data_IF_343426176966
#
_entry.id   IF_343426176966
#
_cell.length_a   1.000
_cell.length_b   1.000
_cell.length_c   1.000
_cell.angle_alpha   90.00
_cell.angle_beta   90.00
_cell.angle_gamma   90.00
#
_symmetry.space_group_name_H-M   'P 1'
#
loop_
_entity.id
_entity.type
_entity.pdbx_description
1 polymer ?
#
# COMPACT_ATOMS: atom_id res chain seq x y z
N UNK A 1 -35.25 -15.88 -3.09
CA UNK A 1 -34.01 -15.51 -2.29
C UNK A 1 -32.38 -15.39 -2.03
N UNK A 2 -32.26 -15.90 -3.68
CA UNK A 2 -30.76 -15.78 -3.39
C UNK A 2 -29.74 -14.46 -4.15
N UNK A 3 -30.66 -13.39 -4.51
CA UNK A 3 -30.33 -12.12 -5.17
C UNK A 3 -29.57 -11.35 -3.93
N UNK A 4 -30.37 -11.16 -2.81
CA UNK A 4 -30.15 -10.49 -1.99
C UNK A 4 -29.02 -11.24 -1.19
N UNK A 5 -28.67 -11.91 -0.99
CA UNK A 5 -27.66 -12.46 -0.12
C UNK A 5 -26.16 -12.15 -1.17
N UNK A 6 -26.26 -12.39 -2.28
CA UNK A 6 -24.91 -11.32 -3.32
C UNK A 6 -24.71 -10.55 -3.10
N UNK A 7 -25.83 -8.89 -2.96
CA UNK A 7 -25.57 -7.57 -3.13
C UNK A 7 -25.20 -7.53 -1.87
N UNK A 8 -25.53 -8.44 -0.70
CA UNK A 8 -24.94 -7.62 0.75
C UNK A 8 -23.43 -8.33 0.83
N UNK A 9 -23.23 -9.49 0.16
CA UNK A 9 -21.34 -9.96 0.57
C UNK A 9 -20.65 -8.81 -0.65
N UNK A 10 -21.30 -8.50 -1.54
CA UNK A 10 -20.35 -7.59 -2.64
C UNK A 10 -20.28 -6.58 -1.46
N UNK A 11 -21.56 -5.87 -1.07
CA UNK A 11 -21.67 -4.61 -0.07
C UNK A 11 -20.27 -4.86 1.44
N UNK A 12 -20.46 -6.26 1.76
CA UNK A 12 -19.31 -6.32 2.89
C UNK A 12 -18.45 -5.95 2.21
N UNK A 13 -17.83 -6.86 1.04
CA UNK A 13 -16.51 -7.17 0.71
C UNK A 13 -15.48 -5.56 0.29
N UNK A 14 -16.96 -4.43 -0.38
CA UNK A 14 -16.82 -3.27 -0.42
C UNK A 14 -15.85 -2.40 0.80
N UNK A 15 -16.89 -2.73 1.48
CA UNK A 15 -16.38 -1.85 3.19
C UNK A 15 -15.02 -2.39 3.86
N UNK A 16 -14.51 -3.34 3.67
CA UNK A 16 -12.95 -4.04 4.07
C UNK A 16 -11.88 -2.97 2.82
N UNK A 17 -12.66 -2.54 1.88
CA UNK A 17 -11.49 -2.30 0.67
C UNK A 17 -10.56 -0.89 0.90
N UNK A 18 -11.46 -0.22 2.24
CA UNK A 18 -10.81 1.33 2.52
C UNK A 18 -10.16 1.46 3.52
N UNK A 19 -10.04 1.23 4.61
CA UNK A 19 -9.51 1.31 5.89
C UNK A 19 -8.24 1.09 5.75
N UNK A 20 -7.04 1.46 5.02
CA UNK A 20 -5.57 2.04 5.63
C UNK A 20 -5.56 2.69 6.29
N UNK A 21 -6.12 2.32 7.95
CA UNK A 21 -5.47 3.11 9.16
C UNK A 21 -4.35 3.06 9.59
N UNK A 22 -3.36 3.60 9.20
CA UNK A 22 -1.97 3.87 9.52
C UNK A 22 -2.19 4.36 10.99
N UNK A 23 -1.22 3.18 11.18
CA UNK A 23 -1.34 2.69 13.27
C UNK A 23 -0.17 3.68 13.45
N UNK A 24 -0.21 5.07 14.08
CA UNK A 24 0.70 5.37 15.09
C UNK A 24 1.24 4.93 16.20
N UNK A 25 2.47 4.04 15.75
CA UNK A 25 3.29 3.60 16.74
C UNK A 25 3.80 3.92 17.99
N UNK A 26 4.47 5.26 17.80
CA UNK A 26 5.34 6.56 18.14
C UNK A 26 5.07 7.98 17.93
N UNK A 27 4.74 8.56 18.77
CA UNK A 27 5.05 9.84 18.24
C UNK A 27 5.28 10.66 19.54
N UNK A 28 6.30 11.00 19.48
CA UNK A 28 7.38 12.09 20.89
C UNK A 28 8.65 13.05 20.31
N UNK A 29 8.62 14.18 21.12
CA UNK A 29 9.57 15.17 20.73
C UNK A 29 9.05 15.28 19.15
N UNK A 30 8.54 15.97 18.05
CA UNK A 30 7.94 16.09 16.89
C UNK A 30 8.38 15.00 16.11
N UNK A 31 8.63 14.15 16.39
CA UNK A 31 8.91 12.76 15.80
C UNK A 31 7.68 11.56 16.07
N UNK A 32 7.64 11.26 14.44
CA UNK A 32 6.05 10.52 14.26
C UNK A 32 6.35 9.20 13.21
N UNK A 33 6.37 8.29 13.55
CA UNK A 33 6.22 6.84 13.38
C UNK A 33 5.10 6.34 12.92
N UNK A 34 4.40 6.49 11.96
CA UNK A 34 3.01 5.21 11.15
C UNK A 34 3.94 4.21 10.77
N UNK A 35 3.03 3.34 11.31
CA UNK A 35 3.00 1.80 10.76
C UNK A 35 1.83 1.79 10.07
N UNK A 36 1.70 1.32 8.84
CA UNK A 36 0.64 1.07 7.98
C UNK A 36 0.90 -0.17 7.02
N UNK A 37 -0.38 -0.62 6.44
CA UNK A 37 -0.08 -2.16 5.41
C UNK A 37 -1.63 -2.23 5.47
N UNK A 38 -1.30 -3.51 4.80
CA UNK A 38 -2.93 -4.42 4.58
C UNK A 38 -2.44 -5.99 4.24
N UNK A 39 -3.40 -7.03 4.54
CA UNK A 39 -3.49 -7.89 4.13
C UNK A 39 -4.54 -8.39 3.13
N UNK A 40 -4.56 -8.68 1.88
CA UNK A 40 -5.48 -8.74 0.56
C UNK A 40 -5.29 -10.43 0.58
N UNK A 41 -6.83 -10.90 1.03
CA UNK A 41 -7.25 -12.21 0.38
C UNK A 41 -7.68 -12.03 -0.74
N UNK A 42 -7.29 -12.95 -1.57
CA UNK A 42 -7.95 -12.41 -3.38
C UNK A 42 -7.62 -13.91 -3.91
N UNK A 43 -8.91 -13.58 -5.12
CA UNK A 43 -8.68 -14.89 -5.67
C UNK A 43 -9.27 -14.39 -7.13
N UNK A 44 -9.12 -14.95 -8.42
CA UNK A 44 -9.36 -14.60 -9.53
C UNK A 44 -10.08 -15.84 -10.19
N UNK A 45 -11.14 -15.32 -11.04
CA UNK A 45 -11.67 -16.87 -11.08
C UNK A 45 -11.95 -16.08 -12.61
N UNK A 46 -11.09 -16.78 -13.90
CA UNK A 46 -10.88 -16.48 -15.22
C UNK A 46 -10.86 -17.79 -15.82
N UNK A 47 -11.41 -17.69 -17.00
CA UNK A 47 -11.00 -18.50 -18.35
C UNK A 47 -9.32 -18.68 -18.37
N UNK A 48 -8.82 -18.08 -18.59
CA UNK A 48 -7.40 -17.85 -18.34
C UNK A 48 -6.76 -18.54 -17.45
N UNK A 49 -6.00 -19.76 -17.59
CA UNK A 49 -5.45 -20.38 -16.21
C UNK A 49 -4.34 -19.52 -16.06
N UNK A 50 -3.54 -18.70 -16.71
CA UNK A 50 -2.36 -18.28 -16.29
C UNK A 50 -2.44 -17.14 -15.19
N UNK A 51 -3.86 -16.55 -14.99
CA UNK A 51 -4.16 -15.17 -13.90
C UNK A 51 -5.32 -16.30 -12.84
N UNK A 52 -5.90 -17.50 -13.37
CA UNK A 52 -6.85 -17.50 -12.17
C UNK A 52 -6.21 -18.30 -11.17
N UNK A 53 -7.14 -18.23 -9.78
CA UNK A 53 -6.70 -18.85 -8.52
C UNK A 53 -5.80 -17.65 -7.72
N UNK A 54 -5.66 -18.00 -6.87
CA UNK A 54 -5.00 -17.06 -5.83
C UNK A 54 -3.92 -16.16 -6.10
N UNK A 55 -4.37 -15.18 -5.52
CA UNK A 55 -3.76 -13.78 -5.86
C UNK A 55 -3.27 -13.28 -4.58
N UNK A 56 -3.48 -13.56 -3.59
CA UNK A 56 -3.72 -12.99 -2.04
C UNK A 56 -2.03 -12.85 -2.07
N UNK A 57 -1.92 -11.60 -1.13
CA UNK A 57 -0.72 -10.62 -1.18
C UNK A 57 -0.93 -10.08 0.28
N UNK A 58 0.62 -9.38 0.78
CA UNK A 58 0.61 -8.71 2.13
C UNK A 58 1.24 -7.57 1.34
N UNK A 59 0.82 -5.93 2.10
CA UNK A 59 1.75 -4.74 2.22
C UNK A 59 1.59 -4.36 3.42
N UNK A 60 3.37 -3.98 3.82
CA UNK A 60 3.52 -3.44 4.79
C UNK A 60 4.21 -2.48 4.50
N UNK A 61 4.15 -1.08 5.48
CA UNK A 61 5.19 -0.19 5.57
C UNK A 61 5.30 0.93 6.51
N UNK A 62 6.14 1.71 6.64
CA UNK A 62 6.64 2.69 7.34
C UNK A 62 6.24 4.08 6.84
N UNK A 63 5.82 4.63 7.94
CA UNK A 63 5.99 6.12 7.59
C UNK A 63 6.58 7.38 8.68
N UNK A 64 7.79 7.85 8.64
CA UNK A 64 8.58 8.50 8.96
C UNK A 64 8.68 10.13 9.48
N UNK A 65 7.53 11.10 10.19
CA UNK A 65 8.14 12.32 9.96
C UNK A 65 8.97 13.16 11.23
N UNK A 66 9.47 13.83 11.29
CA UNK A 66 10.74 14.45 11.77
C UNK A 66 10.48 16.23 12.10
N UNK A 67 10.22 17.02 12.87
CA UNK A 67 9.70 18.07 12.85
C UNK A 67 10.63 18.61 13.02
N UNK A 68 11.71 19.29 12.14
CA UNK A 68 13.25 19.97 12.32
C UNK A 68 13.28 21.17 13.19
N UNK A 69 12.10 22.18 12.52
CA UNK A 69 11.85 23.46 12.79
C UNK A 69 10.16 23.87 12.10
N UNK A 70 9.48 24.45 13.05
CA UNK A 70 8.58 25.03 11.94
C UNK A 70 8.34 25.30 10.89
N UNK A 71 9.20 25.50 10.23
CA UNK A 71 9.53 25.49 8.57
C UNK A 71 10.05 24.31 7.41
N UNK A 72 10.52 23.76 8.61
CA UNK A 72 11.24 22.45 8.01
C UNK A 72 10.76 20.92 8.52
N UNK A 73 10.23 20.16 7.94
CA UNK A 73 10.14 18.50 8.40
C UNK A 73 10.61 17.84 7.49
N UNK A 74 11.72 16.79 8.16
CA UNK A 74 11.76 15.57 7.38
C UNK A 74 11.11 14.59 7.19
N UNK A 75 10.90 13.92 6.01
CA UNK A 75 10.05 12.34 6.25
C UNK A 75 10.35 11.69 5.22
N UNK A 76 10.40 10.07 5.65
CA UNK A 76 10.20 9.08 4.85
C UNK A 76 9.17 7.84 4.74
N UNK A 77 9.46 7.12 3.53
CA UNK A 77 8.68 6.31 3.83
C UNK A 77 8.98 4.65 2.87
N UNK A 78 8.69 4.25 3.58
CA UNK A 78 8.70 2.70 2.81
C UNK A 78 7.65 1.72 2.84
N UNK A 79 7.54 0.96 1.75
CA UNK A 79 6.24 0.21 1.54
C UNK A 79 7.40 -1.31 0.69
N UNK A 80 6.26 -2.51 1.32
CA UNK A 80 6.99 -3.49 0.63
C UNK A 80 5.84 -4.15 0.67
N UNK A 81 5.86 -5.32 -0.20
CA UNK A 81 4.66 -6.18 -0.70
C UNK A 81 5.56 -7.76 -0.60
N UNK A 82 4.92 -8.57 -0.27
CA UNK A 82 4.53 -9.66 -0.13
C UNK A 82 3.47 -10.59 -0.94
N UNK A 83 4.02 -11.50 -1.99
CA UNK A 83 2.49 -12.36 -2.42
C UNK A 83 3.02 -13.25 -1.27
N UNK A 84 1.57 -13.59 -0.88
CA UNK A 84 1.07 -15.04 -0.41
C UNK A 84 0.33 -15.74 -0.91
N UNK A 85 0.45 -16.22 -2.37
CA UNK A 85 -0.55 -17.03 -3.40
C UNK A 85 0.41 -17.89 -3.80
N UNK A 86 2.29 -18.54 -3.17
CA UNK A 86 2.70 -19.74 -4.17
C UNK A 86 3.46 -20.85 -2.71
N UNK A 87 4.14 -21.59 -2.77
CA UNK A 87 4.65 -22.36 -1.75
C UNK A 87 5.59 -21.65 -1.62
N UNK A 88 6.06 -22.03 -0.05
CA UNK A 88 7.55 -21.70 0.46
C UNK A 88 8.72 -22.21 -0.85
N UNK A 89 8.79 -23.48 -0.84
CA UNK A 89 9.88 -24.04 -2.08
C UNK A 89 10.28 -23.70 -3.04
N UNK A 90 9.08 -21.82 -3.41
CA UNK A 90 9.52 -21.63 -4.17
C UNK A 90 8.28 -22.43 -5.89
N UNK A 91 8.30 -21.37 -6.73
CA UNK A 91 7.47 -21.86 -8.13
C UNK A 91 9.00 -21.93 -9.04
N UNK A 92 8.82 -22.65 -10.07
CA UNK A 92 9.53 -22.94 -11.15
C UNK A 92 9.25 -21.16 -11.88
N UNK A 93 8.77 -20.13 -11.73
CA UNK A 93 8.56 -18.92 -12.25
C UNK A 93 9.53 -18.18 -12.43
N UNK A 94 10.51 -18.66 -11.43
CA UNK A 94 11.88 -17.53 -11.01
C UNK A 94 11.13 -16.14 -10.66
N UNK A 95 9.93 -15.78 -10.26
CA UNK A 95 9.83 -14.22 -10.06
C UNK A 95 10.59 -14.18 -8.19
N UNK A 96 10.46 -13.34 -8.12
CA UNK A 96 10.53 -12.84 -7.03
C UNK A 96 9.62 -12.77 -5.79
N UNK A 97 9.26 -13.43 -5.02
CA UNK A 97 7.71 -13.55 -4.38
C UNK A 97 7.30 -12.01 -3.70
N UNK A 98 8.53 -11.29 -3.35
CA UNK A 98 8.11 -9.54 -2.55
C UNK A 98 9.26 -8.63 -2.90
N UNK A 99 8.95 -7.63 -3.25
CA UNK A 99 9.60 -6.28 -3.66
C UNK A 99 9.21 -4.99 -2.82
N UNK A 100 10.60 -3.94 -3.19
CA UNK A 100 10.16 -3.03 -2.35
C UNK A 100 9.13 -1.95 -3.31
N UNK A 101 8.22 -1.42 -3.13
CA UNK A 101 6.92 -0.76 -3.52
C UNK A 101 7.78 0.26 -3.21
N UNK A 102 7.50 1.00 -2.60
CA UNK A 102 8.18 2.50 -2.36
C UNK A 102 9.35 2.95 -1.46
N UNK A 103 10.52 3.80 -1.14
CA UNK A 103 11.27 3.68 -0.38
C UNK A 103 11.84 5.19 -0.72
N UNK A 104 11.88 6.28 -0.20
CA UNK A 104 12.01 7.43 -0.34
C UNK A 104 12.27 8.19 0.88
N UNK A 105 12.76 9.55 0.88
CA UNK A 105 13.13 10.04 2.29
C UNK A 105 13.02 11.69 1.37
N UNK A 106 12.34 12.12 2.16
CA UNK A 106 12.61 13.98 1.30
C UNK A 106 12.68 14.92 2.39
N UNK A 107 12.16 16.55 2.30
CA UNK A 107 12.17 17.50 3.19
C UNK A 107 11.04 18.46 2.69
N UNK A 108 10.28 18.69 3.65
CA UNK A 108 8.86 19.64 3.25
C UNK A 108 9.47 20.90 3.73
N UNK A 109 9.21 21.41 2.90
CA UNK A 109 9.40 23.25 3.87
C UNK A 109 7.75 23.96 3.82
N UNK A 110 7.53 24.17 4.62
CA UNK A 110 6.40 24.49 4.47
C UNK A 110 5.07 24.88 3.74
N UNK A 111 5.28 26.30 3.44
CA UNK A 111 4.84 27.27 2.31
C UNK A 111 5.64 26.70 0.86
N UNK A 112 6.68 26.22 0.75
CA UNK A 112 7.72 26.27 -0.73
C UNK A 112 7.16 24.30 -0.75
N UNK A 113 6.92 23.65 -0.69
CA UNK A 113 6.47 22.27 -1.11
C UNK A 113 7.25 21.40 -0.26
N UNK A 114 7.61 20.64 -1.14
CA UNK A 114 8.63 19.23 -0.90
C UNK A 114 9.49 18.64 -1.67
N UNK A 115 10.44 18.29 -1.44
CA UNK A 115 11.65 17.72 -2.36
C UNK A 115 11.93 16.46 -1.87
N UNK A 116 11.80 15.13 -2.45
CA UNK A 116 12.09 14.18 -1.77
C UNK A 116 13.12 12.86 -2.94
N UNK A 117 13.99 12.27 -2.39
CA UNK A 117 14.98 11.01 -3.30
C UNK A 117 14.57 9.90 -2.98
N UNK A 118 14.39 8.71 -4.29
CA UNK A 118 14.54 7.56 -4.09
C UNK A 118 13.69 7.09 -4.61
N UNK A 119 12.51 5.77 -4.48
CA UNK A 119 11.78 4.97 -5.36
C UNK A 119 10.43 6.14 -4.82
N UNK A 120 9.49 6.69 -5.60
CA UNK A 120 8.14 7.17 -5.50
C UNK A 120 7.51 6.98 -6.23
N UNK A 121 6.18 7.59 -6.37
CA UNK A 121 5.43 7.35 -7.44
C UNK A 121 5.78 8.94 -8.34
N UNK A 122 5.46 8.70 -9.86
CA UNK A 122 6.07 9.61 -10.49
C UNK A 122 4.78 10.83 -10.30
N UNK A 123 5.51 12.44 -11.25
CA UNK A 123 4.16 13.24 -11.45
C UNK A 123 2.82 13.29 -12.07
N UNK A 124 3.06 11.85 -12.81
CA UNK A 124 2.07 11.92 -14.15
C UNK A 124 1.18 10.76 -13.16
N UNK A 125 1.46 10.17 -12.35
CA UNK A 125 0.72 9.23 -11.19
C UNK A 125 -0.58 10.39 -10.35
N UNK A 126 0.11 11.73 -10.17
CA UNK A 126 -1.03 12.48 -9.44
C UNK A 126 -2.31 12.64 -10.16
N UNK A 127 -2.38 12.49 -11.63
CA UNK A 127 -3.78 12.72 -12.41
C UNK A 127 -4.64 11.50 -12.36
N UNK A 128 -3.66 10.21 -12.71
CA UNK A 128 -4.21 8.79 -12.65
C UNK A 128 -4.36 8.38 -11.50
N UNK A 129 -4.08 8.73 -10.61
CA UNK A 129 -5.07 8.25 -9.08
C UNK A 129 -5.60 8.95 -9.07
N UNK A 130 -6.99 9.81 -9.66
CA UNK A 130 -8.17 10.38 -9.52
C UNK A 130 -8.62 9.32 -10.57
N UNK A 131 -8.38 8.53 -10.99
CA UNK A 131 -8.78 7.21 -11.75
C UNK A 131 -9.17 5.81 -10.93
N UNK A 132 -7.73 5.46 -10.32
CA UNK A 132 -7.20 4.35 -10.10
C UNK A 132 -7.95 4.12 -8.67
N UNK A 133 -9.30 3.68 -8.54
CA UNK A 133 -10.28 4.15 -7.12
C UNK A 133 -10.94 2.51 -7.03
N UNK A 134 -10.22 1.19 -8.18
CA UNK A 134 -10.89 0.11 -7.86
C UNK A 134 -9.77 -0.78 -7.49
N UNK A 135 -10.22 -1.37 -6.61
CA UNK A 135 -9.67 -2.24 -5.25
C UNK A 135 -10.09 -3.42 -5.78
#
# INVERSE_FOLDING_TARGET
>A
MKKVVVLSAVAAAVMMAGAANAAEIYNKDGNKLDLYGKVDGLHYFSSNHSTDGDQSYIRMGIKGETQITDQLTGFGQWEYQVNANRPEDGDSSGSPQSWTRLGFAGLAFADMGSVDYGRNYGVLYDIGSWTDVLA
#
